data_IF_045623624469
#
_entry.id   IF_045623624469
#
_cell.length_a   1.000
_cell.length_b   1.000
_cell.length_c   1.000
_cell.angle_alpha   90.00
_cell.angle_beta   90.00
_cell.angle_gamma   90.00
#
_symmetry.space_group_name_H-M   'P 1'
#
loop_
_entity.id
_entity.type
_entity.pdbx_description
1 polymer ?
#
# COMPACT_ATOMS: atom_id res chain seq x y z
N UNK A 1 30.09 -9.01 -12.91
CA UNK A 1 28.94 -8.17 -12.53
C UNK A 1 27.89 -8.17 -13.59
N UNK A 2 26.79 -8.48 -13.83
CA UNK A 2 25.93 -8.39 -14.79
C UNK A 2 25.46 -7.15 -14.45
N UNK A 3 25.84 -6.21 -15.95
CA UNK A 3 25.23 -4.61 -15.60
C UNK A 3 23.72 -4.69 -16.19
N UNK A 4 22.77 -4.11 -15.51
CA UNK A 4 21.28 -4.29 -15.70
C UNK A 4 20.99 -2.54 -16.34
N UNK A 5 20.27 -2.76 -17.42
CA UNK A 5 19.08 -1.83 -17.50
C UNK A 5 18.95 -0.65 -16.94
N UNK A 6 19.60 0.54 -16.28
CA UNK A 6 19.45 1.28 -15.93
C UNK A 6 17.83 1.89 -15.99
N UNK A 7 17.39 2.28 -17.04
CA UNK A 7 16.18 2.34 -17.61
C UNK A 7 15.13 1.42 -17.35
N UNK A 8 15.49 0.44 -16.79
CA UNK A 8 14.72 -0.49 -16.71
C UNK A 8 14.29 -0.85 -15.45
N UNK A 9 14.97 -0.26 -14.67
CA UNK A 9 15.27 -0.69 -13.62
C UNK A 9 13.92 0.16 -12.35
N UNK A 10 13.73 -0.51 -11.87
CA UNK A 10 12.51 0.63 -10.35
C UNK A 10 12.46 -0.01 -9.44
N UNK A 11 12.34 0.93 -8.06
CA UNK A 11 11.52 0.42 -6.65
C UNK A 11 10.52 -0.13 -7.22
N UNK A 12 10.05 -1.26 -6.58
CA UNK A 12 8.79 -1.55 -6.16
C UNK A 12 8.46 -1.19 -5.33
N UNK A 13 6.79 -0.75 -4.93
CA UNK A 13 6.17 -0.45 -3.28
C UNK A 13 5.07 -0.90 -3.25
N UNK A 14 4.33 -1.55 -2.22
CA UNK A 14 2.94 -1.75 -2.38
C UNK A 14 2.44 -1.08 -1.41
N UNK A 15 1.01 -0.64 -1.57
CA UNK A 15 0.27 0.03 -0.99
C UNK A 15 -0.80 -0.46 -0.72
N UNK A 16 -1.67 -0.34 0.60
CA UNK A 16 -2.85 -1.12 1.01
C UNK A 16 -4.14 -0.65 1.41
N UNK A 17 -5.08 -0.47 0.81
CA UNK A 17 -6.55 0.53 1.50
C UNK A 17 -7.17 -0.70 2.10
N UNK A 18 -6.98 -0.94 3.01
CA UNK A 18 -8.00 -1.63 4.42
C UNK A 18 -8.58 -0.93 4.25
N UNK A 19 -10.16 -1.96 4.08
CA UNK A 19 -11.77 -2.11 3.97
C UNK A 19 -12.19 -2.50 4.98
N UNK A 20 -12.80 -1.75 6.12
CA UNK A 20 -13.56 -2.56 7.54
C UNK A 20 -15.55 -3.52 7.00
N UNK A 21 -15.53 -3.42 8.28
CA UNK A 21 -17.33 -4.06 7.51
C UNK A 21 -18.33 -3.31 7.27
N UNK A 22 -17.71 -1.65 7.81
CA UNK A 22 -18.54 -0.85 7.40
C UNK A 22 -18.60 0.75 6.21
N UNK A 23 -17.49 -0.35 5.61
CA UNK A 23 -16.72 0.00 4.59
C UNK A 23 -16.25 1.15 4.39
N UNK A 24 -15.78 1.57 5.36
CA UNK A 24 -14.74 2.92 5.59
C UNK A 24 -13.16 2.55 5.46
N UNK A 25 -12.13 2.81 5.76
CA UNK A 25 -10.82 3.13 4.62
C UNK A 25 -9.94 3.60 6.23
N UNK A 26 -8.96 2.25 6.36
CA UNK A 26 -7.99 3.12 7.13
C UNK A 26 -6.50 3.89 6.31
N UNK A 27 -6.73 4.83 7.21
CA UNK A 27 -5.38 6.41 6.97
C UNK A 27 -4.51 6.03 8.10
N UNK A 28 -3.55 6.06 8.33
CA UNK A 28 -2.43 6.00 9.03
C UNK A 28 -1.36 8.02 8.62
N UNK A 29 -0.97 8.00 9.94
CA UNK A 29 -0.28 9.36 10.50
C UNK A 29 1.46 8.40 10.61
N UNK A 30 2.18 9.17 9.31
CA UNK A 30 3.68 8.82 9.83
C UNK A 30 3.96 9.62 10.79
N UNK A 31 5.15 9.02 11.39
CA UNK A 31 5.92 10.06 12.64
C UNK A 31 6.91 11.37 11.98
N UNK A 32 6.88 12.71 12.55
CA UNK A 32 7.83 13.75 12.20
C UNK A 32 9.12 12.94 12.32
N UNK A 33 9.74 12.31 12.68
CA UNK A 33 10.90 11.95 12.54
C UNK A 33 11.07 11.27 11.05
N UNK A 34 9.94 10.25 9.82
CA UNK A 34 10.54 9.65 8.97
C UNK A 34 10.98 10.66 7.72
N UNK A 35 11.70 10.40 6.89
CA UNK A 35 12.81 10.79 5.82
C UNK A 35 11.69 11.17 4.69
N UNK A 36 10.52 10.02 4.44
CA UNK A 36 9.59 10.30 3.33
C UNK A 36 8.59 10.96 3.95
N UNK A 37 7.82 11.98 3.66
CA UNK A 37 6.73 12.87 3.98
C UNK A 37 5.87 12.68 5.49
N UNK A 38 7.18 12.98 6.20
CA UNK A 38 6.92 13.48 7.89
C UNK A 38 5.63 13.87 8.37
N UNK A 39 5.30 13.63 9.48
CA UNK A 39 3.92 14.30 9.43
C UNK A 39 2.65 13.60 8.38
N UNK A 40 2.46 13.11 7.86
CA UNK A 40 1.61 12.90 6.53
C UNK A 40 0.60 12.24 6.79
N UNK A 41 -0.75 11.82 6.14
CA UNK A 41 -1.07 10.35 6.54
C UNK A 41 -1.70 9.29 5.36
N UNK A 42 -1.52 8.37 5.27
CA UNK A 42 -1.15 7.47 3.78
C UNK A 42 -1.65 6.37 4.58
N UNK A 43 -1.76 5.31 3.84
CA UNK A 43 -2.11 3.85 3.70
C UNK A 43 -0.75 3.49 4.36
N UNK A 44 -1.13 2.25 4.78
CA UNK A 44 -0.02 0.79 4.71
C UNK A 44 0.62 0.53 3.99
N UNK A 45 1.87 0.05 4.32
CA UNK A 45 2.53 -0.67 2.93
C UNK A 45 4.08 0.04 2.67
N UNK A 46 4.87 -0.76 1.99
CA UNK A 46 6.47 -0.84 1.90
C UNK A 46 6.81 -1.10 0.53
N UNK A 47 8.19 -1.36 0.55
CA UNK A 47 9.02 -1.54 -0.52
C UNK A 47 9.36 -3.24 -0.87
N UNK A 48 9.58 -3.72 -1.88
CA UNK A 48 9.40 -5.19 -2.09
C UNK A 48 11.32 -5.14 -1.58
N UNK A 49 11.83 -6.35 -1.29
CA UNK A 49 12.76 -6.39 -0.70
C UNK A 49 13.35 -7.69 -1.24
N UNK A 50 14.41 -8.23 -1.69
CA UNK A 50 14.75 -9.99 -2.06
C UNK A 50 14.54 -10.29 -1.05
N UNK A 51 14.48 -10.39 0.27
CA UNK A 51 14.43 -11.23 1.00
C UNK A 51 13.09 -11.59 1.74
N UNK A 52 11.91 -10.87 0.89
CA UNK A 52 10.50 -10.90 0.97
C UNK A 52 10.35 -12.62 0.16
N UNK A 53 10.78 -12.50 -0.95
CA UNK A 53 10.66 -14.11 -1.93
C UNK A 53 12.06 -15.45 -1.48
N UNK A 54 13.30 -14.75 -1.54
CA UNK A 54 14.55 -15.51 -0.79
C UNK A 54 14.33 -16.49 0.02
N UNK A 55 13.54 -16.10 1.06
CA UNK A 55 13.33 -16.90 2.44
C UNK A 55 12.49 -18.09 2.34
N UNK A 56 11.12 -18.04 1.21
CA UNK A 56 10.30 -18.76 1.08
C UNK A 56 10.65 -19.95 -0.03
N UNK A 57 10.25 -20.90 0.65
CA UNK A 57 10.64 -21.86 -0.69
C UNK A 57 9.69 -21.59 -1.91
N UNK A 58 10.45 -21.85 -2.94
CA UNK A 58 9.02 -21.56 -4.63
C UNK A 58 8.75 -22.48 -4.48
N UNK A 59 7.58 -21.85 -5.24
CA UNK A 59 5.79 -22.15 -5.49
C UNK A 59 6.06 -23.43 -6.83
N UNK A 60 7.05 -23.08 -7.79
CA UNK A 60 7.26 -24.12 -8.81
C UNK A 60 9.21 -24.46 -8.79
N UNK A 61 9.66 -24.64 -10.12
CA UNK A 61 11.11 -24.90 -10.09
C UNK A 61 11.84 -23.76 -10.06
N UNK A 62 11.51 -22.50 -10.41
CA UNK A 62 11.60 -21.07 -11.08
C UNK A 62 11.21 -20.60 -10.22
N UNK A 63 10.17 -20.42 -9.64
CA UNK A 63 9.14 -18.96 -9.08
C UNK A 63 8.37 -18.95 -7.74
N UNK A 64 8.26 -17.72 -7.41
CA UNK A 64 7.74 -17.22 -6.26
C UNK A 64 6.14 -16.86 -6.70
N UNK A 65 4.98 -17.03 -6.49
CA UNK A 65 3.73 -16.28 -6.54
C UNK A 65 3.53 -15.49 -5.54
N UNK A 66 2.51 -14.79 -5.96
CA UNK A 66 1.57 -14.16 -4.89
C UNK A 66 2.64 -13.12 -4.01
N UNK A 67 3.86 -12.37 -4.67
CA UNK A 67 4.90 -11.48 -4.00
C UNK A 67 4.43 -10.14 -3.63
N UNK A 68 3.31 -9.67 -4.06
CA UNK A 68 2.63 -8.20 -3.41
C UNK A 68 1.77 -8.43 -2.62
N UNK A 69 0.52 -9.60 -2.99
CA UNK A 69 -0.13 -9.75 -1.71
C UNK A 69 0.96 -10.26 -0.30
N UNK A 70 1.91 -11.32 -0.53
CA UNK A 70 2.52 -11.36 1.02
C UNK A 70 3.28 -10.44 1.39
N UNK A 71 4.08 -9.75 0.36
CA UNK A 71 4.41 -8.26 0.83
C UNK A 71 3.29 -7.53 1.65
N UNK A 72 2.35 -6.86 1.24
CA UNK A 72 1.20 -6.65 1.77
C UNK A 72 0.84 -6.82 2.90
N UNK A 73 0.46 -8.35 3.26
CA UNK A 73 0.49 -9.16 4.53
C UNK A 73 1.35 -8.70 5.29
N UNK A 74 2.96 -8.72 5.28
CA UNK A 74 4.06 -8.47 6.06
C UNK A 74 3.67 -7.29 6.84
N UNK A 75 3.85 -5.89 5.66
CA UNK A 75 3.88 -4.59 5.85
C UNK A 75 2.40 -4.37 6.93
N UNK A 76 1.08 -4.57 6.19
CA UNK A 76 0.57 -4.40 7.34
C UNK A 76 0.42 -4.85 8.88
N UNK A 77 1.00 -5.98 9.04
CA UNK A 77 1.30 -6.99 10.14
C UNK A 77 1.99 -5.92 10.83
N UNK A 78 3.39 -6.31 10.26
CA UNK A 78 4.52 -5.02 10.77
C UNK A 78 4.06 -3.44 11.13
N UNK A 79 3.14 -2.47 10.22
CA UNK A 79 2.91 -0.99 10.97
C UNK A 79 1.07 -1.39 11.66
N UNK A 80 0.92 -2.31 11.82
CA UNK A 80 -0.82 -2.07 12.53
C UNK A 80 -0.82 -3.32 13.31
N UNK A 81 -0.54 -4.54 13.37
CA UNK A 81 -0.60 -5.75 13.92
C UNK A 81 -2.16 -6.49 13.19
N UNK A 82 -2.46 -5.79 12.28
CA UNK A 82 -3.44 -6.36 11.64
C UNK A 82 -3.34 -7.17 10.51
N UNK A 83 -4.05 -8.85 10.46
CA UNK A 83 -4.11 -9.95 9.66
C UNK A 83 -5.38 -9.25 8.48
N UNK A 84 -4.79 -9.19 7.35
CA UNK A 84 -5.89 -9.76 6.52
C UNK A 84 -6.17 -10.46 5.49
N UNK A 85 -6.75 -10.29 4.61
CA UNK A 85 -7.66 -11.16 3.48
C UNK A 85 -8.26 -10.79 2.42
N UNK A 86 -8.87 -11.33 1.72
CA UNK A 86 -9.60 -11.04 0.11
C UNK A 86 -8.60 -10.03 -0.59
N UNK A 87 -7.54 -9.62 -0.71
CA UNK A 87 -6.50 -9.07 -1.41
C UNK A 87 -7.52 -9.28 -3.08
N UNK A 88 -6.82 -7.99 -3.33
CA UNK A 88 -7.35 -7.19 -4.74
C UNK A 88 -6.51 -5.72 -4.88
N UNK A 89 -6.41 -5.82 -6.56
CA UNK A 89 -5.64 -4.92 -7.33
C UNK A 89 -6.51 -3.37 -7.15
N UNK A 90 -6.17 -2.37 -7.10
CA UNK A 90 -6.65 -0.95 -7.43
C UNK A 90 -6.20 -0.34 -8.10
N UNK A 91 -4.99 0.05 -8.42
CA UNK A 91 -4.64 0.38 -9.45
C UNK A 91 -2.78 0.59 -9.13
N UNK A 92 -1.88 1.00 -10.21
CA UNK A 92 -0.42 1.26 -10.25
C UNK A 92 -0.39 2.64 -11.14
N UNK A 93 0.95 2.92 -10.61
CA UNK A 93 1.75 4.46 -10.67
C UNK A 93 3.31 4.58 -10.21
N UNK A 94 3.59 5.59 -11.14
CA UNK A 94 4.79 5.66 -10.77
C UNK A 94 5.56 7.22 -10.41
N UNK A 95 6.12 7.33 -9.37
CA UNK A 95 6.96 8.07 -8.48
C UNK A 95 7.82 8.19 -9.07
N UNK A 96 8.63 9.24 -9.02
CA UNK A 96 10.16 9.85 -9.46
C UNK A 96 10.66 10.32 -8.36
N UNK A 97 11.46 9.56 -7.02
CA UNK A 97 12.22 10.68 -6.00
C UNK A 97 12.67 11.43 -6.33
N UNK A 98 13.52 12.16 -5.02
CA UNK A 98 14.29 13.58 -5.02
C UNK A 98 15.45 12.94 -6.03
N UNK A 99 16.16 11.63 -5.31
CA UNK A 99 17.07 10.86 -6.14
C UNK A 99 17.11 10.55 -7.39
N UNK A 100 16.19 10.89 -7.98
CA UNK A 100 15.91 10.41 -9.43
C UNK A 100 15.25 8.60 -9.85
N UNK A 101 15.73 8.27 -8.60
CA UNK A 101 15.08 6.76 -8.55
C UNK A 101 13.52 6.51 -9.04
N UNK A 102 13.24 5.69 -10.14
CA UNK A 102 11.33 5.54 -9.93
C UNK A 102 10.95 4.45 -9.27
N UNK A 103 10.17 4.83 -8.93
CA UNK A 103 9.34 3.69 -7.81
C UNK A 103 8.14 3.53 -8.90
N UNK A 104 8.01 1.88 -9.08
CA UNK A 104 6.19 1.69 -9.29
C UNK A 104 5.52 1.13 -7.68
N UNK A 105 4.42 1.83 -7.63
CA UNK A 105 3.59 1.44 -6.78
C UNK A 105 2.91 0.95 -7.13
N UNK A 106 2.20 -0.07 -6.43
CA UNK A 106 0.92 -1.01 -6.93
C UNK A 106 0.30 -0.83 -5.30
N UNK A 107 -0.83 -0.23 -5.76
CA UNK A 107 -1.86 0.09 -4.86
C UNK A 107 -3.19 -1.43 -4.52
N UNK A 108 -3.34 -2.05 -3.59
CA UNK A 108 -3.60 -3.23 -3.10
C UNK A 108 -4.95 -2.60 -2.31
N UNK A 109 -6.19 -3.35 -2.34
CA UNK A 109 -6.93 -2.93 -1.46
C UNK A 109 -7.17 -4.79 -0.56
N UNK A 110 -7.57 -4.79 0.87
CA UNK A 110 -7.60 -5.82 1.29
C UNK A 110 -9.00 -5.66 2.65
N UNK A 111 -9.40 -6.74 3.16
CA UNK A 111 -10.25 -6.65 4.53
C UNK A 111 -9.58 -6.97 5.67
N UNK A 112 -9.58 -6.28 6.55
CA UNK A 112 -8.60 -6.55 7.92
C UNK A 112 -9.31 -7.62 8.65
N UNK A 113 -9.04 -8.58 8.82
CA UNK A 113 -9.83 -9.83 10.11
C UNK A 113 -10.46 -9.32 11.44
N UNK A 114 -9.90 -8.14 11.88
CA UNK A 114 -10.15 -7.76 12.90
C UNK A 114 -10.09 -5.87 12.80
N UNK A 115 -10.20 -5.36 13.84
CA UNK A 115 -10.08 -3.60 14.09
C UNK A 115 -9.21 -3.25 14.84
N UNK A 116 -8.33 -4.38 15.45
CA UNK A 116 -7.65 -4.59 16.70
C UNK A 116 -6.23 -3.89 16.18
N UNK A 117 -5.85 -2.29 16.27
CA UNK A 117 -5.11 -1.44 15.37
C UNK A 117 -3.61 -1.27 16.79
N UNK A 118 -2.38 -1.89 16.23
CA UNK A 118 -1.53 -1.66 17.17
C UNK A 118 -0.34 -1.43 16.03
N UNK A 119 -0.42 0.15 16.41
CA UNK A 119 0.97 0.76 15.27
C UNK A 119 2.75 0.77 15.69
N UNK A 120 2.78 0.61 14.85
CA UNK A 120 4.50 0.70 15.03
C UNK A 120 5.07 1.93 15.20
N UNK A 121 6.24 1.97 16.00
CA UNK A 121 7.00 3.54 15.94
C UNK A 121 6.57 4.56 15.01
N UNK A 122 7.04 4.08 13.31
CA UNK A 122 7.03 4.81 12.14
C UNK A 122 5.67 5.51 12.01
N UNK A 123 4.67 5.50 12.81
CA UNK A 123 3.08 5.54 12.34
C UNK A 123 2.91 6.24 13.97
N UNK A 124 2.22 7.40 14.09
CA UNK A 124 2.02 7.89 15.56
C UNK A 124 0.30 8.14 15.81
N UNK A 125 -0.32 8.12 14.71
CA UNK A 125 -2.17 7.68 14.55
C UNK A 125 -2.89 6.82 13.50
N UNK A 126 -3.62 6.82 13.46
CA UNK A 126 -4.64 5.71 12.60
C UNK A 126 -6.30 6.29 12.71
N UNK A 127 -6.92 6.46 11.65
CA UNK A 127 -8.62 6.26 11.45
C UNK A 127 -9.26 5.57 10.71
N UNK A 128 -10.40 5.04 11.20
CA UNK A 128 -11.35 4.72 9.70
C UNK A 128 -12.16 5.90 9.24
N UNK A 129 -12.36 5.93 7.84
CA UNK A 129 -12.52 7.64 7.26
C UNK A 129 -13.46 6.88 5.70
N UNK A 130 -14.28 7.65 5.76
CA UNK A 130 -14.84 7.77 4.21
C UNK A 130 -14.46 8.33 3.41
N UNK A 131 -14.94 8.12 2.57
CA UNK A 131 -14.23 9.76 1.55
C UNK A 131 -13.88 10.92 1.76
N UNK A 132 -15.33 11.54 2.22
CA UNK A 132 -15.73 12.58 2.91
C UNK A 132 -15.11 13.10 3.83
N UNK A 133 -14.69 12.36 4.91
CA UNK A 133 -13.78 12.60 6.04
C UNK A 133 -12.32 12.54 5.64
N UNK A 134 -11.78 11.96 4.85
CA UNK A 134 -10.78 11.60 4.58
C UNK A 134 -9.84 12.63 3.89
N UNK A 135 -11.54 13.81 3.34
CA UNK A 135 -10.97 15.34 2.51
C UNK A 135 -10.40 16.34 3.78
N UNK A 136 -10.81 15.68 4.94
CA UNK A 136 -10.08 16.53 6.05
C UNK A 136 -8.61 16.49 6.48
N UNK A 137 -7.94 14.97 6.17
CA UNK A 137 -6.69 14.80 6.53
C UNK A 137 -5.66 15.36 5.56
N UNK A 138 -4.19 15.55 5.76
CA UNK A 138 -3.34 15.87 5.55
C UNK A 138 -2.83 14.60 4.50
N UNK A 139 -3.52 14.19 3.44
CA UNK A 139 -2.85 12.87 2.49
C UNK A 139 -1.79 13.28 1.55
N UNK A 140 -1.00 12.54 1.23
CA UNK A 140 -0.30 12.03 0.52
C UNK A 140 -0.37 12.18 -0.45
N UNK A 141 -0.09 12.84 -1.84
CA UNK A 141 -0.59 12.98 -2.90
C UNK A 141 -0.75 11.64 -3.99
N UNK A 142 -1.80 11.45 -4.15
CA UNK A 142 -2.59 10.60 -4.86
C UNK A 142 -3.31 9.84 -4.03
N UNK A 143 -3.20 9.58 -2.48
CA UNK A 143 -3.81 8.15 -1.86
C UNK A 143 -5.92 8.88 -1.96
N UNK A 144 -6.09 10.22 -2.21
CA UNK A 144 -7.41 10.39 -1.77
C UNK A 144 -7.57 9.80 -3.33
N UNK A 145 -7.60 9.91 -4.51
CA UNK A 145 -7.44 9.18 -5.61
C UNK A 145 -7.35 8.02 -5.32
N UNK A 146 -6.58 7.45 -4.72
CA UNK A 146 -6.79 5.61 -5.04
C UNK A 146 -8.04 5.40 -3.87
N UNK A 147 -8.97 5.84 -3.46
CA UNK A 147 -9.76 5.86 -2.39
C UNK A 147 -10.93 6.14 -2.75
N UNK A 148 -11.00 6.95 -4.12
CA UNK A 148 -12.19 7.66 -5.13
C UNK A 148 -12.14 6.20 -5.60
N UNK A 149 -11.33 5.75 -6.63
CA UNK A 149 -11.20 4.85 -7.23
C UNK A 149 -11.62 3.53 -7.06
N UNK A 150 -11.03 2.92 -5.74
CA UNK A 150 -11.60 1.72 -4.90
C UNK A 150 -13.40 1.76 -4.54
N UNK A 151 -13.28 3.14 -3.97
CA UNK A 151 -14.85 3.55 -3.52
C UNK A 151 -15.93 3.28 -4.40
N UNK A 152 -15.67 3.68 -5.92
CA UNK A 152 -16.52 3.53 -7.38
C UNK A 152 -16.29 2.07 -7.63
N UNK A 153 -15.63 1.62 -7.59
CA UNK A 153 -15.48 0.07 -7.76
C UNK A 153 -16.61 -0.78 -6.83
N UNK A 154 -15.97 -0.16 -5.33
CA UNK A 154 -16.58 -1.11 -4.47
C UNK A 154 -19.07 -0.28 -4.76
N UNK A 155 -19.12 0.60 -4.69
CA UNK A 155 -20.42 1.06 -5.36
C UNK A 155 -21.08 0.37 -6.27
N UNK A 156 -20.45 0.00 -7.43
CA UNK A 156 -20.55 0.09 -9.03
C UNK A 156 -20.31 -1.00 -9.63
N UNK A 157 -18.89 -1.74 -9.19
CA UNK A 157 -18.49 -2.96 -9.77
C UNK A 157 -17.78 -2.67 -11.33
N UNK A 158 -17.66 -1.10 -11.50
CA UNK A 158 -16.73 -0.45 -12.60
C UNK A 158 -14.97 -1.12 -12.58
N UNK A 159 -14.49 -0.84 -13.69
CA UNK A 159 -13.03 -1.27 -13.63
C UNK A 159 -12.54 0.06 -12.51
N UNK A 160 -11.56 -0.47 -11.91
CA UNK A 160 -10.86 0.36 -10.86
C UNK A 160 -9.21 0.80 -12.28
N UNK A 161 -10.10 1.53 -13.18
CA UNK A 161 -8.71 2.64 -13.41
C UNK A 161 -8.74 3.80 -13.20
N UNK A 162 -7.63 4.37 -13.15
CA UNK A 162 -7.63 6.47 -12.70
C UNK A 162 -8.33 7.20 -14.35
N UNK A 163 -8.94 7.44 -14.30
CA UNK A 163 -9.69 8.49 -15.51
C UNK A 163 -9.31 10.30 -14.82
N UNK A 164 -8.73 11.34 -15.70
CA UNK A 164 -8.57 12.45 -15.53
C UNK A 164 -10.14 13.47 -15.29
#
# INVERSE_FOLDING_TARGET
MVDYDKNKAHYIVVTGILVNSEGKYLITKRAEWEKAFPGRWTVPGGKLEALDYLLRKKDTSEHWYNVFENLLRREVMEETGLEIENIGYVTSMVYIRPDNIPCIIVSLFANPKSEEIKLCDALTESAWVDLKEAEKYDLIEGIYKELEILDNHLKTGKNMIWNK
#
